data_IF_616118979153
#
_entry.id   IF_616118979153
#
_cell.length_a   1.000
_cell.length_b   1.000
_cell.length_c   1.000
_cell.angle_alpha   90.00
_cell.angle_beta   90.00
_cell.angle_gamma   90.00
#
_symmetry.space_group_name_H-M   'P 1'
#
loop_
_entity.id
_entity.type
_entity.pdbx_description
1 polymer ?
#
# COMPACT_ATOMS: atom_id res chain seq x y z
N UNK A 1 -17.06 18.54 3.47
CA UNK A 1 -17.94 17.38 2.53
C UNK A 1 -18.34 16.44 3.06
N UNK A 2 -17.34 15.10 2.99
CA UNK A 2 -17.47 13.79 3.57
C UNK A 2 -18.93 13.90 4.48
N UNK A 3 -18.54 14.26 5.89
CA UNK A 3 -19.86 14.43 7.00
C UNK A 3 -21.12 15.53 6.35
N UNK A 4 -20.79 16.39 5.69
CA UNK A 4 -22.07 16.93 5.26
C UNK A 4 -22.80 16.48 4.57
N UNK A 5 -22.41 15.50 3.17
CA UNK A 5 -22.87 15.05 2.47
C UNK A 5 -23.38 13.98 2.66
N UNK A 6 -22.56 12.58 4.00
CA UNK A 6 -23.18 11.57 3.81
C UNK A 6 -24.00 10.95 5.10
N UNK A 7 -22.90 11.20 6.22
CA UNK A 7 -22.67 11.31 7.67
C UNK A 7 -21.74 11.43 7.95
N UNK A 8 -21.81 12.04 9.51
CA UNK A 8 -20.40 11.86 10.25
C UNK A 8 -19.89 10.74 10.98
N UNK A 9 -20.86 9.31 11.02
CA UNK A 9 -20.03 8.28 10.94
C UNK A 9 -18.78 7.83 10.31
N UNK A 10 -18.99 8.16 8.80
CA UNK A 10 -17.58 7.63 8.24
C UNK A 10 -16.20 8.54 8.91
N UNK A 11 -15.65 7.92 8.40
CA UNK A 11 -13.65 8.34 8.83
C UNK A 11 -12.91 7.90 7.56
N UNK A 12 -11.59 8.62 7.25
CA UNK A 12 -11.41 8.59 6.25
C UNK A 12 -9.21 8.35 6.77
N UNK A 13 -8.86 7.83 6.35
CA UNK A 13 -7.66 7.39 6.82
C UNK A 13 -6.77 7.22 5.53
N UNK A 14 -5.18 7.65 5.90
CA UNK A 14 -4.27 7.55 4.90
C UNK A 14 -3.49 6.22 4.90
N UNK A 15 -3.24 5.73 3.52
CA UNK A 15 -2.61 4.55 3.45
C UNK A 15 -1.55 4.46 2.55
N UNK A 16 -0.64 4.26 2.34
CA UNK A 16 0.31 3.16 1.09
C UNK A 16 1.30 4.07 1.73
N UNK A 17 2.34 4.80 0.46
CA UNK A 17 3.40 5.23 1.50
C UNK A 17 3.74 6.39 1.99
N UNK A 18 2.85 7.10 2.33
CA UNK A 18 2.55 7.94 2.99
C UNK A 18 2.07 7.48 4.63
N UNK A 19 1.41 6.36 4.79
CA UNK A 19 1.33 5.99 5.80
C UNK A 19 2.77 5.02 5.95
N UNK A 20 3.60 4.15 5.90
CA UNK A 20 4.53 4.03 6.19
C UNK A 20 6.03 4.60 5.77
N UNK A 21 6.00 6.00 5.57
CA UNK A 21 6.97 7.43 5.54
C UNK A 21 8.11 6.98 4.52
N UNK A 22 7.33 6.96 3.02
CA UNK A 22 8.17 7.19 2.06
C UNK A 22 7.44 8.15 0.62
N UNK A 23 6.71 8.65 1.43
CA UNK A 23 5.92 9.59 0.60
C UNK A 23 7.10 10.69 -0.16
N UNK A 24 6.88 10.76 -1.03
CA UNK A 24 7.90 12.33 -1.80
C UNK A 24 6.76 13.28 -2.10
N UNK A 25 7.00 14.51 -2.46
CA UNK A 25 6.25 15.63 -2.41
C UNK A 25 5.53 15.50 -3.38
N UNK A 26 5.71 14.71 -4.63
CA UNK A 26 5.25 14.41 -5.87
C UNK A 26 4.63 13.23 -5.20
N UNK A 27 4.33 12.06 -4.40
CA UNK A 27 3.68 11.09 -4.65
C UNK A 27 2.04 11.50 -4.40
N UNK A 28 1.34 10.90 -4.69
CA UNK A 28 0.16 10.75 -4.78
C UNK A 28 -0.49 10.17 -3.32
N UNK A 29 -2.38 11.00 -2.65
CA UNK A 29 -2.17 10.57 -1.48
C UNK A 29 -3.20 9.86 -1.36
N UNK A 30 -2.96 8.57 -1.35
CA UNK A 30 -3.84 7.71 -0.94
C UNK A 30 -4.87 7.46 0.37
N UNK A 31 -5.86 7.21 -0.07
CA UNK A 31 -6.95 7.25 1.04
C UNK A 31 -8.21 6.42 0.96
N UNK A 32 -8.42 6.09 2.23
CA UNK A 32 -9.98 4.94 2.39
C UNK A 32 -10.60 5.81 3.59
N UNK A 33 -12.23 5.81 2.26
CA UNK A 33 -13.49 6.01 3.82
C UNK A 33 -13.60 4.52 4.29
N UNK A 34 -13.71 4.72 5.96
CA UNK A 34 -14.23 3.62 6.59
C UNK A 34 -15.36 3.67 6.92
N UNK A 35 -16.24 2.62 6.86
CA UNK A 35 -17.64 2.29 7.23
C UNK A 35 -17.92 1.46 8.56
N UNK A 36 -18.30 1.75 9.31
CA UNK A 36 -18.23 1.71 11.08
C UNK A 36 -19.24 0.80 11.19
N UNK A 37 -19.92 0.24 10.63
CA UNK A 37 -21.22 -0.38 10.60
C UNK A 37 -20.68 -1.70 9.42
N UNK A 38 -19.31 -1.40 8.79
CA UNK A 38 -18.85 -2.83 7.70
C UNK A 38 -17.43 -2.69 8.06
N UNK A 39 -17.04 -3.56 9.21
CA UNK A 39 -15.94 -3.23 9.76
C UNK A 39 -14.77 -3.95 9.15
N UNK A 40 -15.21 -5.31 8.44
CA UNK A 40 -14.57 -6.42 7.82
C UNK A 40 -15.05 -6.56 6.44
N UNK A 41 -15.11 -4.95 5.57
CA UNK A 41 -15.62 -4.84 4.50
C UNK A 41 -16.87 -5.56 3.51
N UNK A 42 -17.21 -5.29 2.46
CA UNK A 42 -18.33 -5.42 2.10
C UNK A 42 -18.20 -6.89 1.47
N UNK A 43 -19.62 -7.64 1.86
CA UNK A 43 -19.78 -9.03 1.88
C UNK A 43 -20.98 -9.09 0.85
N UNK A 44 -20.96 -7.59 -0.16
CA UNK A 44 -21.84 -8.41 -1.46
C UNK A 44 -22.20 -7.10 -1.85
N UNK A 45 -22.24 -7.08 -3.51
CA UNK A 45 -23.16 -5.56 -4.34
C UNK A 45 -23.78 -5.64 -4.19
N UNK A 46 -25.30 -5.88 -3.02
CA UNK A 46 -26.49 -5.12 -2.72
C UNK A 46 -26.16 -4.06 -1.96
N UNK A 47 -24.78 -3.40 -1.13
CA UNK A 47 -23.83 -2.49 -0.93
C UNK A 47 -23.78 -1.44 -1.35
N UNK A 48 -23.66 -1.63 -2.93
CA UNK A 48 -23.57 -0.91 -3.98
C UNK A 48 -24.47 0.54 -4.29
N UNK A 49 -25.67 0.60 -3.31
CA UNK A 49 -26.56 1.04 -3.30
C UNK A 49 -26.40 2.33 -2.71
N UNK A 50 -25.75 2.15 -1.68
CA UNK A 50 -25.30 3.33 -1.00
C UNK A 50 -24.58 4.22 -1.49
N UNK A 51 -24.96 5.71 -1.53
CA UNK A 51 -24.59 6.74 -2.26
C UNK A 51 -22.87 6.96 -2.03
N UNK A 52 -22.51 6.67 -0.87
CA UNK A 52 -21.10 7.01 -0.41
C UNK A 52 -20.34 5.20 -1.54
N UNK A 53 -20.97 4.58 -2.07
CA UNK A 53 -20.02 3.23 -2.55
C UNK A 53 -19.87 3.92 -4.27
N UNK A 54 -20.79 4.53 -4.65
CA UNK A 54 -21.09 5.06 -5.58
C UNK A 54 -19.66 5.99 -6.16
N UNK A 55 -18.63 5.50 -6.91
CA UNK A 55 -17.77 6.71 -7.46
C UNK A 55 -18.11 7.56 -7.87
N UNK A 56 -19.02 7.83 -8.48
CA UNK A 56 -19.92 8.71 -9.58
C UNK A 56 -20.57 9.58 -8.85
N UNK A 57 -20.86 9.31 -7.66
CA UNK A 57 -21.97 10.32 -6.63
C UNK A 57 -20.35 11.07 -5.67
N UNK A 58 -19.50 10.09 -5.36
CA UNK A 58 -18.41 10.75 -4.66
C UNK A 58 -17.54 11.67 -5.53
N UNK A 59 -17.26 11.20 -6.56
CA UNK A 59 -16.75 12.12 -7.58
C UNK A 59 -17.21 13.73 -8.00
N UNK A 60 -18.79 13.45 -7.89
CA UNK A 60 -19.70 15.03 -8.17
C UNK A 60 -19.12 15.58 -6.33
N UNK A 61 -19.35 15.30 -5.18
CA UNK A 61 -19.36 15.53 -3.95
C UNK A 61 -17.64 16.34 -4.41
N UNK A 62 -16.44 15.30 -4.62
CA UNK A 62 -15.76 16.18 -4.71
C UNK A 62 -15.04 17.19 -5.65
N UNK A 63 -16.16 17.92 -6.99
CA UNK A 63 -16.34 18.74 -7.62
C UNK A 63 -16.86 19.30 -7.06
N UNK A 64 -18.03 19.34 -5.96
CA UNK A 64 -18.83 20.21 -5.29
C UNK A 64 -18.10 21.22 -4.42
N UNK A 65 -16.89 20.23 -4.29
CA UNK A 65 -16.10 20.79 -2.40
C UNK A 65 -14.61 21.74 -3.10
N UNK A 66 -14.79 21.83 -4.46
CA UNK A 66 -14.13 22.44 -5.43
C UNK A 66 -12.37 21.79 -5.56
N UNK A 67 -12.31 20.45 -5.19
CA UNK A 67 -11.18 19.41 -6.20
C UNK A 67 -11.61 19.76 -7.53
N UNK A 68 -10.65 19.64 -8.10
CA UNK A 68 -10.05 19.59 -9.72
C UNK A 68 -9.78 18.39 -10.23
N UNK A 69 -9.75 17.96 -11.46
CA UNK A 69 -8.80 16.91 -12.22
C UNK A 69 -9.79 15.77 -11.26
N UNK A 70 -10.94 15.71 -11.37
CA UNK A 70 -11.70 14.57 -10.68
C UNK A 70 -12.52 14.01 -11.63
N UNK A 71 -11.50 12.57 -11.36
CA UNK A 71 -12.07 10.89 -12.10
C UNK A 71 -12.35 9.94 -10.91
N UNK A 72 -13.58 9.87 -11.41
CA UNK A 72 -14.25 8.33 -11.36
C UNK A 72 -14.02 6.91 -12.43
N UNK A 73 -13.12 6.09 -11.47
CA UNK A 73 -12.67 5.03 -11.84
C UNK A 73 -13.80 3.75 -11.25
N UNK A 74 -14.66 3.85 -11.64
CA UNK A 74 -15.65 2.47 -10.88
C UNK A 74 -15.78 1.08 -11.62
N UNK A 75 -14.90 0.69 -12.76
CA UNK A 75 -14.75 -0.48 -13.10
C UNK A 75 -12.92 -1.03 -12.56
N UNK A 76 -12.20 -0.45 -11.77
CA UNK A 76 -11.13 -0.81 -11.74
C UNK A 76 -10.84 -2.05 -10.56
N UNK A 77 -9.82 -2.52 -10.27
CA UNK A 77 -9.92 -3.51 -9.30
C UNK A 77 -10.23 -3.50 -7.89
N UNK A 78 -9.94 -2.05 -7.43
CA UNK A 78 -10.45 -1.38 -6.55
C UNK A 78 -10.66 -0.36 -7.49
N UNK A 79 -12.51 0.06 -7.10
CA UNK A 79 -12.95 1.73 -7.29
C UNK A 79 -12.29 2.31 -6.81
N UNK A 80 -11.62 3.82 -7.36
CA UNK A 80 -11.42 5.28 -6.71
C UNK A 80 -11.87 6.21 -7.62
N UNK A 81 -12.04 7.27 -6.63
CA UNK A 81 -12.07 8.56 -7.71
C UNK A 81 -10.41 9.25 -7.35
N UNK A 82 -10.46 9.41 -8.34
CA UNK A 82 -8.81 10.58 -8.70
C UNK A 82 -9.23 11.70 -8.22
N UNK A 83 -8.11 12.97 -7.73
CA UNK A 83 -8.96 14.27 -7.46
C UNK A 83 -7.52 14.62 -7.42
N UNK A 84 -7.64 16.54 -7.91
CA UNK A 84 -6.48 17.26 -7.09
C UNK A 84 -6.94 17.98 -6.33
N UNK A 85 -6.55 18.81 -5.15
CA UNK A 85 -6.43 19.52 -4.04
C UNK A 85 -6.07 20.97 -4.50
N UNK A 86 -6.22 21.83 -5.07
CA UNK A 86 -5.66 23.28 -5.40
C UNK A 86 -4.93 24.17 -4.27
N UNK A 87 -5.84 23.68 -3.35
CA UNK A 87 -5.13 24.47 -2.08
C UNK A 87 -3.93 24.05 -1.29
N UNK A 88 -3.50 22.69 -1.33
CA UNK A 88 -2.54 21.79 -0.83
C UNK A 88 -1.62 21.28 -1.98
N UNK A 89 -1.89 21.88 -3.77
CA UNK A 89 -1.18 21.25 -4.49
C UNK A 89 -0.98 19.61 -5.04
N UNK A 90 -1.81 19.06 -3.71
CA UNK A 90 -1.92 17.30 -3.91
C UNK A 90 -2.66 16.75 -4.84
N UNK A 91 -2.42 15.82 -5.24
CA UNK A 91 -2.96 14.63 -6.21
C UNK A 91 -3.52 13.48 -4.97
N UNK A 92 -4.54 12.91 -5.18
CA UNK A 92 -5.16 11.82 -4.51
C UNK A 92 -6.33 10.79 -5.42
N UNK A 93 -5.58 9.65 -4.24
CA UNK A 93 -6.77 8.19 -4.90
C UNK A 93 -7.52 8.09 -3.66
N UNK A 94 -8.88 8.15 -4.02
CA UNK A 94 -9.84 7.59 -2.63
C UNK A 94 -11.12 6.25 -3.08
N UNK A 95 -10.82 5.33 -2.08
CA UNK A 95 -11.80 4.01 -2.25
C UNK A 95 -12.74 4.65 -0.92
N UNK A 96 -13.52 3.67 -1.34
CA UNK A 96 -14.89 3.44 -0.08
C UNK A 96 -15.09 2.24 0.64
N UNK A 97 -14.54 1.85 1.58
CA UNK A 97 -14.31 0.56 2.60
C UNK A 97 -13.41 -0.27 2.08
N UNK A 98 -12.65 0.01 0.99
CA UNK A 98 -11.88 -1.56 0.84
C UNK A 98 -10.54 -0.92 1.34
N UNK A 99 -10.05 -1.68 2.37
CA UNK A 99 -9.21 -1.61 3.66
C UNK A 99 -8.26 -2.72 3.12
N UNK A 100 -7.95 -3.40 2.54
CA UNK A 100 -6.74 -4.30 2.53
C UNK A 100 -5.50 -3.48 2.01
N UNK A 101 -5.51 -2.56 1.33
CA UNK A 101 -4.49 -1.39 1.09
C UNK A 101 -3.93 -0.91 2.69
N UNK A 102 -4.43 -0.23 3.89
CA UNK A 102 -4.67 -0.19 4.66
C UNK A 102 -3.87 -0.86 5.85
N UNK A 103 -4.00 -2.30 5.59
CA UNK A 103 -3.96 -3.15 6.37
C UNK A 103 -2.12 -3.52 6.05
N UNK A 104 -1.69 -4.30 4.33
CA UNK A 104 -0.78 -4.41 4.27
C UNK A 104 0.20 -2.78 4.18
N UNK A 105 -0.47 -1.67 4.37
CA UNK A 105 0.23 -0.40 4.80
C UNK A 105 0.83 -0.32 6.44
N UNK A 106 -0.36 -1.20 7.17
CA UNK A 106 0.27 -1.12 8.41
C UNK A 106 1.24 -1.93 8.53
N UNK A 107 1.62 -3.34 8.09
CA UNK A 107 2.36 -4.39 7.89
C UNK A 107 3.86 -3.51 7.76
N UNK A 108 3.60 -3.28 6.26
CA UNK A 108 5.09 -2.83 5.66
C UNK A 108 5.11 -1.54 7.30
N UNK A 109 4.58 -0.83 7.26
CA UNK A 109 4.90 0.58 8.29
C UNK A 109 5.72 -0.50 9.84
N UNK A 110 4.96 -1.64 10.30
CA UNK A 110 5.34 -2.21 11.32
C UNK A 110 7.17 -2.95 10.96
N UNK A 111 7.03 -3.55 9.39
CA UNK A 111 8.67 -3.80 9.26
C UNK A 111 9.33 -2.77 9.21
N UNK A 112 8.87 -1.04 8.98
CA UNK A 112 10.12 -0.15 8.91
C UNK A 112 10.19 0.16 10.24
N UNK A 113 9.35 -0.32 11.30
CA UNK A 113 9.46 0.05 12.94
C UNK A 113 10.44 -0.97 13.49
N UNK A 114 10.38 -2.39 12.79
CA UNK A 114 11.45 -3.54 13.57
C UNK A 114 12.55 -2.94 13.29
N UNK A 115 13.03 -2.65 11.59
CA UNK A 115 13.82 -2.59 11.12
C UNK A 115 14.43 -1.20 10.66
N UNK A 116 15.13 -0.38 10.99
CA UNK A 116 14.81 1.29 10.82
C UNK A 116 15.48 1.43 9.25
N UNK A 117 16.56 0.53 8.86
CA UNK A 117 16.57 0.73 7.78
C UNK A 117 15.88 0.31 6.16
N UNK A 118 14.96 -0.27 6.53
CA UNK A 118 13.85 -0.89 5.74
C UNK A 118 13.38 1.04 5.09
N UNK A 119 13.14 1.89 5.54
CA UNK A 119 12.29 3.22 5.17
C UNK A 119 13.35 3.68 4.14
N UNK A 120 14.75 4.13 4.80
CA UNK A 120 15.86 4.54 3.61
C UNK A 120 15.90 4.25 2.49
N UNK A 121 15.71 2.23 2.81
CA UNK A 121 15.72 1.66 1.48
C UNK A 121 14.60 2.06 0.95
N UNK A 122 13.55 1.85 1.03
CA UNK A 122 12.56 2.27 0.10
C UNK A 122 12.38 3.42 -0.56
N UNK A 123 12.93 4.40 0.02
CA UNK A 123 13.01 5.62 -0.23
C UNK A 123 14.04 5.63 -1.43
N UNK A 124 15.20 4.97 -1.26
CA UNK A 124 15.93 5.01 -2.63
C UNK A 124 16.08 4.08 -3.51
N UNK A 125 15.16 2.94 -3.54
CA UNK A 125 14.70 1.86 -4.24
C UNK A 125 13.51 3.02 -5.34
N UNK A 126 12.58 3.63 -4.67
CA UNK A 126 11.52 4.55 -5.30
C UNK A 126 11.92 5.72 -6.13
N UNK A 127 13.18 5.83 -5.08
CA UNK A 127 13.66 7.29 -6.19
C UNK A 127 14.65 6.63 -7.64
N UNK A 128 15.20 5.99 -7.54
CA UNK A 128 15.73 5.07 -8.36
C UNK A 128 15.19 4.61 -9.52
N UNK A 129 13.69 3.83 -9.02
CA UNK A 129 12.88 3.14 -10.02
C UNK A 129 12.12 4.01 -10.82
N UNK A 130 12.07 5.65 -10.34
CA UNK A 130 10.94 6.16 -10.97
C UNK A 130 11.61 7.54 -12.37
N UNK A 131 12.48 7.99 -12.29
CA UNK A 131 13.10 8.70 -13.39
C UNK A 131 13.47 7.07 -14.77
N UNK A 132 13.91 5.91 -14.11
CA UNK A 132 13.81 4.48 -15.21
C UNK A 132 12.70 4.09 -15.71
N UNK A 133 11.45 4.78 -15.67
CA UNK A 133 10.09 4.36 -15.92
C UNK A 133 9.37 2.82 -15.46
N UNK A 134 10.80 2.04 -14.27
CA UNK A 134 10.24 0.86 -13.52
C UNK A 134 9.56 1.01 -12.47
N UNK A 135 8.63 2.29 -12.07
CA UNK A 135 7.68 2.68 -11.10
C UNK A 135 6.13 3.53 -11.63
N UNK A 136 5.61 2.42 -12.30
CA UNK A 136 4.18 2.98 -13.32
C UNK A 136 3.68 1.78 -13.58
N UNK A 137 2.44 1.59 -12.61
CA UNK A 137 1.66 -0.02 -12.43
C UNK A 137 0.39 0.30 -13.26
N UNK A 138 0.16 1.82 -13.86
CA UNK A 138 -0.96 1.57 -14.93
C UNK A 138 -0.23 1.61 -16.28
N UNK A 139 -1.56 1.29 -17.06
CA UNK A 139 -1.42 0.83 -18.32
C UNK A 139 -1.61 1.86 -19.81
N UNK A 140 -1.37 3.24 -19.05
CA UNK A 140 -1.80 4.46 -19.96
C UNK A 140 -0.15 4.83 -20.53
N UNK A 141 0.48 4.34 -20.65
CA UNK A 141 1.96 4.75 -21.14
C UNK A 141 2.91 3.67 -21.61
N UNK A 142 2.52 2.55 -22.03
CA UNK A 142 3.07 1.37 -21.91
C UNK A 142 2.95 0.12 -21.05
N UNK A 143 4.12 -0.98 -20.96
CA UNK A 143 4.02 -2.24 -20.55
C UNK A 143 3.69 -1.75 -18.83
N UNK A 144 2.83 -2.21 -17.92
CA UNK A 144 2.61 -2.07 -16.54
C UNK A 144 4.29 -2.76 -15.95
N UNK A 145 4.71 -1.46 -15.61
CA UNK A 145 6.10 -2.02 -14.38
C UNK A 145 5.55 -1.89 -12.95
N UNK A 146 6.71 -2.29 -12.06
CA UNK A 146 6.11 -2.60 -10.64
C UNK A 146 5.34 -1.28 -10.04
N UNK A 147 4.84 -1.81 -8.83
CA UNK A 147 4.19 -0.53 -8.24
C UNK A 147 5.48 -0.46 -6.89
N UNK A 148 5.51 0.72 -6.29
CA UNK A 148 5.77 1.58 -4.97
C UNK A 148 5.26 -0.08 -4.03
N UNK A 149 4.23 -0.46 -3.91
CA UNK A 149 4.16 -1.50 -3.06
C UNK A 149 4.84 -2.49 -3.68
N UNK A 150 5.09 -3.09 -4.64
CA UNK A 150 5.87 -4.28 -4.94
C UNK A 150 7.12 -3.91 -4.73
N UNK A 151 7.89 -3.18 -5.02
CA UNK A 151 9.09 -2.87 -4.51
C UNK A 151 9.57 -2.68 -2.96
N UNK A 152 8.23 -2.77 -2.40
CA UNK A 152 8.26 -2.83 -0.66
C UNK A 152 8.35 -4.21 -0.32
N UNK A 153 7.27 -5.19 -1.19
CA UNK A 153 7.62 -6.17 -0.51
C UNK A 153 9.08 -7.25 -1.12
N UNK A 154 9.02 -7.00 -2.45
CA UNK A 154 10.62 -7.27 -2.44
C UNK A 154 11.89 -6.76 -2.26
N UNK A 155 11.87 -5.58 -1.26
CA UNK A 155 12.60 -5.10 -0.20
C UNK A 155 12.54 -5.86 1.00
N UNK A 156 11.24 -6.46 1.89
CA UNK A 156 10.88 -7.20 2.85
C UNK A 156 11.11 -8.53 2.97
N UNK A 157 11.28 -9.04 1.13
CA UNK A 157 11.61 -10.40 0.96
C UNK A 157 12.91 -10.93 0.82
N UNK A 158 13.29 -9.58 0.03
CA UNK A 158 15.48 -9.41 0.56
C UNK A 158 15.55 -9.73 2.06
N UNK A 159 15.19 -8.76 2.69
CA UNK A 159 15.55 -8.63 4.19
C UNK A 159 15.60 -9.59 5.07
N UNK A 160 14.03 -10.42 4.23
CA UNK A 160 13.81 -12.10 4.78
C UNK A 160 14.77 -12.88 5.15
N UNK A 161 15.13 -13.30 3.38
CA UNK A 161 16.47 -14.42 2.64
C UNK A 161 18.00 -14.13 3.55
N UNK A 162 18.14 -12.95 3.71
CA UNK A 162 19.28 -12.67 4.70
C UNK A 162 18.90 -12.45 6.14
N UNK A 163 17.81 -12.69 6.62
CA UNK A 163 17.29 -12.84 8.23
C UNK A 163 17.37 -11.51 8.79
N UNK A 164 17.53 -10.44 7.92
CA UNK A 164 17.01 -9.17 8.88
C UNK A 164 15.92 -8.67 9.13
N UNK A 165 15.28 -9.67 8.85
CA UNK A 165 13.72 -9.27 9.06
C UNK A 165 13.09 -10.47 9.37
N UNK A 166 12.08 -10.64 10.59
CA UNK A 166 10.92 -12.06 10.83
C UNK A 166 9.89 -12.60 9.42
N UNK A 167 9.14 -13.28 8.91
CA UNK A 167 8.07 -13.35 8.60
C UNK A 167 6.96 -12.87 9.51
N UNK A 168 6.81 -11.87 9.31
CA UNK A 168 5.36 -11.46 10.85
C UNK A 168 3.94 -11.97 10.16
N UNK A 169 3.93 -13.09 9.10
CA UNK A 169 2.80 -13.25 8.02
C UNK A 169 2.52 -14.57 8.49
N UNK A 170 3.54 -15.25 9.41
CA UNK A 170 3.81 -16.74 9.50
C UNK A 170 3.40 -16.66 11.40
N UNK A 171 1.91 -16.41 11.20
CA UNK A 171 1.03 -16.89 12.43
C UNK A 171 0.19 -18.07 12.14
N UNK A 172 -0.02 -18.93 13.39
CA UNK A 172 -1.50 -19.84 13.02
C UNK A 172 -2.38 -19.00 13.23
N UNK A 173 -3.43 -19.30 12.04
CA UNK A 173 -4.86 -19.12 11.84
C UNK A 173 -5.80 -19.37 12.56
N UNK A 174 -5.73 -19.21 13.15
CA UNK A 174 -7.06 -20.13 14.54
C UNK A 174 -8.42 -19.27 14.70
N UNK A 175 -8.32 -17.57 14.03
CA UNK A 175 -9.61 -17.16 14.38
C UNK A 175 -10.10 -16.29 13.13
N UNK A 176 -11.33 -16.34 13.06
CA UNK A 176 -12.47 -16.05 12.03
C UNK A 176 -12.43 -14.30 11.49
N UNK A 177 -12.79 -13.56 12.97
CA UNK A 177 -12.20 -12.44 13.20
C UNK A 177 -11.43 -11.81 12.32
N UNK A 178 -9.95 -12.33 12.02
CA UNK A 178 -9.04 -11.62 11.16
C UNK A 178 -9.07 -11.96 10.05
N UNK A 179 -10.45 -12.42 9.24
CA UNK A 179 -10.34 -11.79 7.32
C UNK A 179 -11.06 -10.88 7.13
N UNK A 180 -10.33 -9.78 6.38
CA UNK A 180 -11.02 -8.83 5.88
C UNK A 180 -11.81 -9.18 4.48
N UNK A 181 -12.82 -8.93 4.24
CA UNK A 181 -13.78 -9.34 2.45
C UNK A 181 -13.12 -8.16 1.49
N UNK A 182 -12.61 -8.36 1.08
CA UNK A 182 -12.20 -7.73 -0.53
C UNK A 182 -13.00 -8.69 -1.57
N UNK A 183 -13.59 -7.72 -1.99
CA UNK A 183 -14.21 -8.66 -3.43
C UNK A 183 -14.91 -9.50 -3.11
N UNK A 184 -15.64 -9.31 -2.23
CA UNK A 184 -16.76 -10.56 -1.10
C UNK A 184 -15.93 -11.86 -1.18
N UNK A 185 -14.32 -11.75 -0.90
CA UNK A 185 -13.43 -13.02 -1.01
C UNK A 185 -13.12 -12.56 0.56
N UNK A 186 -12.87 -13.89 1.50
CA UNK A 186 -12.35 -13.28 2.58
C UNK A 186 -10.85 -13.56 2.17
N UNK A 187 -9.88 -12.22 2.91
CA UNK A 187 -8.77 -12.46 2.97
C UNK A 187 -8.08 -12.05 4.59
N UNK A 188 -7.40 -12.96 4.81
CA UNK A 188 -6.53 -12.93 6.14
C UNK A 188 -5.42 -11.62 6.45
N UNK A 189 -5.58 -11.15 7.32
CA UNK A 189 -5.31 -9.16 7.23
C UNK A 189 -3.70 -9.54 8.15
N UNK A 190 -4.02 -10.72 9.06
CA UNK A 190 -3.03 -10.98 10.75
C UNK A 190 -1.64 -10.67 10.14
N UNK A 191 -0.69 -10.25 11.23
CA UNK A 191 0.15 -9.93 11.17
C UNK A 191 0.50 -9.94 12.54
N UNK A 192 1.48 -10.47 13.13
CA UNK A 192 2.99 -10.55 14.38
C UNK A 192 3.19 -9.04 14.60
N UNK A 193 2.61 -8.74 15.39
CA UNK A 193 3.07 -7.59 16.15
C UNK A 193 3.92 -7.90 16.92
N UNK A 194 5.16 -7.06 16.83
CA UNK A 194 6.83 -7.78 17.55
C UNK A 194 6.85 -6.42 18.51
N UNK A 195 7.03 -6.37 19.63
CA UNK A 195 7.53 -5.39 20.44
C UNK A 195 8.60 -4.77 20.38
N UNK A 196 9.01 -3.89 20.56
CA UNK A 196 10.47 -2.44 20.50
C UNK A 196 11.00 -3.19 21.19
N UNK A 197 12.34 -3.93 20.74
CA UNK A 197 13.71 -4.70 20.64
C UNK A 197 13.62 -6.20 20.92
N UNK A 198 12.11 -7.13 20.90
CA UNK A 198 12.37 -8.22 20.63
C UNK A 198 12.19 -8.97 19.90
N UNK A 199 12.56 -8.37 18.34
CA UNK A 199 13.30 -8.81 17.16
C UNK A 199 14.90 -8.49 17.21
N UNK A 200 15.55 -9.32 17.26
CA UNK A 200 16.99 -9.14 16.86
C UNK A 200 17.15 -9.73 15.69
N UNK A 201 18.25 -8.97 15.26
CA UNK A 201 18.32 -9.50 13.45
C UNK A 201 19.82 -10.79 14.16
N UNK A 202 20.15 -11.62 13.44
CA UNK A 202 21.70 -12.20 13.76
C UNK A 202 22.94 -11.64 13.30
N UNK A 203 22.79 -10.35 12.39
CA UNK A 203 23.75 -9.27 12.83
C UNK A 203 22.93 -7.92 11.89
N UNK A 204 24.35 -6.95 11.82
CA UNK A 204 23.69 -5.67 11.27
C UNK A 204 23.97 -5.24 9.91
N UNK A 205 23.36 -4.55 8.99
CA UNK A 205 24.14 -4.71 7.89
C UNK A 205 24.18 -2.72 7.45
N UNK A 206 24.98 -2.21 7.23
CA UNK A 206 24.26 -0.66 7.00
C UNK A 206 23.77 -0.59 5.13
N UNK A 207 22.90 0.46 5.62
CA UNK A 207 22.39 0.85 4.21
C UNK A 207 22.64 0.94 2.80
N UNK A 208 24.17 1.10 2.83
CA UNK A 208 24.97 0.62 1.76
C UNK A 208 24.94 -0.85 1.51
N UNK A 209 25.49 -1.66 2.24
CA UNK A 209 25.70 -3.27 2.04
C UNK A 209 24.09 -3.56 1.83
N UNK A 210 23.19 -3.43 2.25
CA UNK A 210 21.90 -3.91 2.12
C UNK A 210 21.49 -3.36 0.78
N UNK A 211 21.73 -2.19 0.04
CA UNK A 211 21.19 -1.73 -1.06
C UNK A 211 21.94 -2.69 -1.97
N UNK A 212 23.52 -2.61 -1.97
CA UNK A 212 24.22 -3.64 -2.71
C UNK A 212 23.90 -4.96 -2.94
N UNK A 213 23.79 -5.69 -2.12
CA UNK A 213 23.23 -7.22 -1.92
C UNK A 213 21.72 -6.93 -2.29
N UNK A 214 20.82 -5.82 -2.23
CA UNK A 214 19.23 -5.86 -3.16
C UNK A 214 19.50 -5.25 -4.42
N UNK A 215 20.16 -4.88 -5.09
CA UNK A 215 20.88 -4.77 -6.31
C UNK A 215 20.86 -5.97 -6.81
N UNK A 216 22.21 -6.56 -6.25
CA UNK A 216 22.68 -7.63 -6.64
C UNK A 216 21.81 -9.12 -7.05
N UNK A 217 20.79 -8.77 -5.72
CA UNK A 217 19.78 -10.25 -5.70
C UNK A 217 18.98 -10.05 -7.27
N UNK A 218 17.85 -8.85 -7.23
CA UNK A 218 17.23 -8.36 -7.73
C UNK A 218 17.72 -8.37 -9.15
N UNK A 219 18.83 -7.52 -9.49
CA UNK A 219 19.24 -7.82 -10.99
C UNK A 219 19.14 -9.40 -11.74
N UNK A 220 19.73 -10.05 -11.00
CA UNK A 220 20.52 -11.58 -11.05
C UNK A 220 19.02 -11.90 -11.40
N UNK A 221 18.18 -11.75 -10.72
CA UNK A 221 16.63 -12.05 -10.97
C UNK A 221 15.96 -11.88 -12.04
N UNK A 222 16.15 -10.44 -12.53
CA UNK A 222 15.62 -10.19 -13.55
C UNK A 222 16.77 -10.18 -15.02
N UNK A 223 17.84 -10.27 -14.85
CA UNK A 223 18.65 -10.55 -15.95
C UNK A 223 18.25 -12.52 -16.48
N UNK A 224 17.92 -13.16 -15.71
CA UNK A 224 18.03 -14.46 -15.86
C UNK A 224 18.80 -15.45 -15.72
N UNK A 225 19.81 -14.86 -15.05
CA UNK A 225 21.01 -15.51 -14.93
C UNK A 225 21.04 -16.19 -13.93
N UNK A 226 21.06 -18.13 -13.84
CA UNK A 226 20.87 -18.52 -12.34
C UNK A 226 22.54 -18.40 -11.36
N UNK A 227 21.92 -18.15 -10.48
CA UNK A 227 22.85 -17.92 -9.61
C UNK A 227 24.04 -19.54 -9.80
N UNK A 228 25.04 -19.39 -9.94
CA UNK A 228 25.63 -20.67 -9.67
C UNK A 228 26.27 -20.54 -8.34
N UNK A 229 25.75 -21.52 -7.65
CA UNK A 229 26.24 -21.90 -6.30
C UNK A 229 27.61 -22.34 -6.14
N UNK A 230 28.46 -21.88 -6.23
CA UNK A 230 29.95 -22.10 -5.85
C UNK A 230 30.02 -22.61 -4.51
N UNK A 231 29.86 -24.15 -5.11
CA UNK A 231 30.05 -25.20 -3.54
C UNK A 231 32.01 -25.09 -3.72
#
# INVERSE_FOLDING_TARGET
MLHSVYSSRYRVKVFGSTLYGVSTPSSDLDMVILDPNRPKGQKSRKHVFLAIYAMRNLAKSFRSAGFTQVVAIPKAKVPIVKFYDPVTGLYGDINANDRLGLFNSLMIKHYCDIQPILRPMLGFIKCWAKPLGLNKPGIQDGPPTFSSYAFALMTIAFLQSIRLLPNLQDVDIEDPEQFFIHRYKPCHIQFRHIADGDWRPPGKLSLREALYGWFKCVLVLLSGQRLSRNT
#
